data_IF_190224362611
#
_entry.id   IF_190224362611
#
_cell.length_a   1.000
_cell.length_b   1.000
_cell.length_c   1.000
_cell.angle_alpha   90.00
_cell.angle_beta   90.00
_cell.angle_gamma   90.00
#
_symmetry.space_group_name_H-M   'P 1'
#
loop_
_entity.id
_entity.type
_entity.pdbx_description
1 polymer ?
#
# COMPACT_ATOMS: atom_id res chain seq x y z
N UNK A 1 11.30 -34.99 -10.60
CA UNK A 1 10.64 -33.25 -10.64
C UNK A 1 10.13 -32.65 -9.47
N UNK A 2 10.32 -31.60 -8.77
CA UNK A 2 10.04 -31.10 -8.00
C UNK A 2 9.12 -29.92 -8.31
N UNK A 3 7.67 -29.86 -8.17
CA UNK A 3 6.67 -29.35 -8.37
C UNK A 3 7.02 -27.80 -7.20
N UNK A 4 7.33 -26.60 -7.54
CA UNK A 4 7.16 -25.13 -6.99
C UNK A 4 6.09 -25.06 -7.00
N UNK A 5 5.55 -25.13 -5.24
CA UNK A 5 4.56 -24.53 -4.43
C UNK A 5 4.16 -23.48 -4.62
N UNK A 6 2.84 -23.12 -5.59
CA UNK A 6 1.98 -22.54 -5.96
C UNK A 6 1.87 -21.37 -4.93
N UNK A 7 1.83 -19.83 -4.92
CA UNK A 7 1.47 -18.84 -4.17
C UNK A 7 0.39 -19.21 -3.15
N UNK A 8 -0.64 -19.99 -3.60
CA UNK A 8 -1.99 -20.19 -2.44
C UNK A 8 -0.96 -21.27 -1.44
N UNK A 9 -0.05 -22.33 -2.01
CA UNK A 9 0.72 -23.60 -1.17
C UNK A 9 1.26 -22.44 -0.15
N UNK A 10 1.84 -21.34 -0.62
CA UNK A 10 2.71 -20.54 0.28
C UNK A 10 2.16 -19.55 1.57
N UNK A 11 0.74 -19.34 0.79
CA UNK A 11 -0.16 -18.41 1.94
C UNK A 11 -0.30 -19.57 2.83
N UNK A 12 -0.46 -21.01 2.48
CA UNK A 12 -1.11 -22.37 3.10
C UNK A 12 -0.26 -22.56 4.06
N UNK A 13 0.77 -22.50 3.87
CA UNK A 13 2.04 -22.86 4.72
C UNK A 13 2.45 -22.36 5.85
N UNK A 14 2.23 -21.00 5.34
CA UNK A 14 1.99 -19.53 6.58
C UNK A 14 1.18 -20.27 7.30
N UNK A 15 0.12 -20.57 7.55
CA UNK A 15 -1.27 -20.60 8.05
C UNK A 15 -0.95 -21.50 9.61
N UNK A 16 -0.14 -22.62 9.17
CA UNK A 16 -0.46 -23.64 10.30
C UNK A 16 1.00 -23.72 11.25
N UNK A 17 2.39 -23.21 10.94
CA UNK A 17 3.43 -23.67 11.63
C UNK A 17 3.49 -22.15 13.13
N UNK A 18 2.73 -22.39 14.56
CA UNK A 18 3.43 -21.53 15.56
C UNK A 18 4.87 -21.40 15.36
N UNK A 19 5.43 -22.25 15.18
CA UNK A 19 7.46 -22.44 14.91
C UNK A 19 7.39 -21.14 13.92
N UNK A 20 6.56 -20.58 12.94
CA UNK A 20 7.57 -19.61 12.19
C UNK A 20 6.38 -18.28 12.88
N UNK A 21 5.61 -18.54 14.08
CA UNK A 21 4.91 -17.16 14.30
C UNK A 21 5.93 -16.08 14.78
N UNK A 22 6.90 -16.29 15.84
CA UNK A 22 8.16 -15.37 15.67
C UNK A 22 9.08 -15.08 14.75
N UNK A 23 9.14 -15.93 13.76
CA UNK A 23 9.59 -14.92 12.28
C UNK A 23 8.81 -14.21 11.41
N UNK A 24 7.68 -14.25 11.64
CA UNK A 24 6.85 -13.27 11.35
C UNK A 24 6.97 -12.15 11.88
N UNK A 25 6.79 -11.97 12.99
CA UNK A 25 7.17 -10.51 14.28
C UNK A 25 8.27 -9.90 13.49
N UNK A 26 9.64 -10.76 12.78
CA UNK A 26 10.97 -10.21 12.67
C UNK A 26 10.27 -9.34 11.23
N UNK A 27 9.73 -10.24 10.09
CA UNK A 27 9.54 -9.37 9.14
C UNK A 27 8.59 -7.93 9.14
N UNK A 28 10.07 -6.57 8.82
CA UNK A 28 9.50 -5.66 9.05
C UNK A 28 8.50 -5.00 7.65
N UNK A 29 8.42 -6.19 7.07
CA UNK A 29 7.89 -6.01 5.04
C UNK A 29 6.84 -6.28 4.81
N UNK A 30 5.97 -6.44 4.47
CA UNK A 30 4.97 -7.12 3.66
C UNK A 30 4.53 -6.57 2.50
N UNK A 31 4.47 -7.09 1.50
CA UNK A 31 4.31 -6.64 -0.23
C UNK A 31 2.95 -7.95 -0.46
N UNK A 32 1.72 -7.64 -1.10
CA UNK A 32 1.07 -8.17 -1.73
C UNK A 32 1.54 -7.58 -3.58
N UNK A 33 1.33 -8.83 -4.45
CA UNK A 33 1.68 -8.59 -5.77
C UNK A 33 0.38 -9.48 -6.24
N UNK A 34 -0.14 -8.75 -7.26
CA UNK A 34 -0.90 -9.23 -7.78
C UNK A 34 -1.03 -9.13 -9.62
N UNK A 35 -0.86 -10.20 -10.42
CA UNK A 35 -0.73 -10.25 -11.98
C UNK A 35 -1.60 -11.05 -12.31
N UNK A 36 -2.71 -11.86 -11.65
CA UNK A 36 -3.88 -12.43 -12.57
C UNK A 36 -5.20 -12.14 -11.74
N UNK A 37 -6.26 -12.28 -12.60
CA UNK A 37 -7.74 -12.17 -12.18
C UNK A 37 -8.14 -13.10 -11.00
N UNK A 38 -8.01 -12.07 -9.82
CA UNK A 38 -8.65 -12.94 -8.58
C UNK A 38 -9.44 -12.23 -7.71
N UNK A 39 -10.69 -11.90 -7.92
CA UNK A 39 -11.66 -10.94 -7.37
C UNK A 39 -11.49 -11.23 -5.98
N UNK A 40 -11.41 -11.77 -5.13
CA UNK A 40 -10.99 -12.44 -3.79
C UNK A 40 -9.52 -11.46 -3.08
N UNK A 41 -8.72 -11.13 -4.20
CA UNK A 41 -7.63 -10.00 -4.03
C UNK A 41 -7.61 -9.38 -2.64
N UNK A 42 -8.87 -7.90 -2.97
CA UNK A 42 -8.92 -7.28 -1.80
C UNK A 42 -9.19 -7.84 -0.12
N UNK A 43 -10.36 -8.98 -0.36
CA UNK A 43 -10.46 -9.75 1.02
C UNK A 43 -9.59 -10.67 1.46
N UNK A 44 -8.82 -10.89 0.70
CA UNK A 44 -7.35 -11.49 1.15
C UNK A 44 -6.49 -10.47 2.18
N UNK A 45 -6.26 -9.44 1.26
CA UNK A 45 -5.06 -8.53 1.99
C UNK A 45 -5.76 -7.79 3.03
N UNK A 46 -7.20 -7.28 3.27
CA UNK A 46 -7.93 -7.37 4.46
C UNK A 46 -7.71 -7.93 5.68
N UNK A 47 -8.06 -9.46 5.47
CA UNK A 47 -8.01 -10.35 6.27
C UNK A 47 -6.60 -10.89 6.55
N UNK A 48 -5.73 -10.76 6.06
CA UNK A 48 -4.21 -11.00 6.14
C UNK A 48 -3.77 -9.79 7.22
N UNK A 49 -4.44 -8.31 6.58
CA UNK A 49 -3.73 -7.43 7.26
C UNK A 49 -4.24 -7.67 9.05
N UNK A 50 -5.95 -7.97 8.91
CA UNK A 50 -6.30 -7.97 10.04
C UNK A 50 -5.69 -8.83 11.47
N UNK A 51 -5.52 -10.15 10.78
CA UNK A 51 -4.66 -11.69 11.35
C UNK A 51 -3.12 -10.86 11.63
N UNK A 52 -2.56 -9.64 10.76
CA UNK A 52 -1.76 -9.92 11.23
C UNK A 52 -1.22 -8.26 12.20
N UNK A 53 -1.72 -8.00 13.14
CA UNK A 53 -1.81 -6.86 14.20
C UNK A 53 -1.02 -6.81 14.98
N UNK A 54 -0.72 -7.59 15.41
CA UNK A 54 0.59 -7.69 16.43
C UNK A 54 2.08 -7.46 15.33
N UNK A 55 2.44 -7.10 14.15
CA UNK A 55 2.94 -6.97 13.25
C UNK A 55 3.44 -5.27 13.14
N UNK A 56 4.79 -5.05 13.66
CA UNK A 56 5.73 -3.41 13.65
C UNK A 56 6.07 -3.55 12.24
N UNK A 57 5.64 -2.80 11.22
CA UNK A 57 5.84 -3.10 9.93
C UNK A 57 6.31 -1.59 9.43
N UNK A 58 7.94 -1.79 9.07
CA UNK A 58 8.67 -0.60 8.53
C UNK A 58 8.21 0.03 6.96
N UNK A 59 8.08 -1.34 6.53
CA UNK A 59 7.46 -1.57 4.42
C UNK A 59 6.38 -2.02 4.28
N UNK A 60 5.66 -1.63 3.43
CA UNK A 60 4.30 -1.95 2.99
C UNK A 60 4.17 -1.94 1.42
N UNK A 61 4.13 -2.71 1.14
CA UNK A 61 4.48 -2.59 -0.61
C UNK A 61 2.83 -3.25 -1.30
N UNK A 62 2.08 -2.66 -2.23
CA UNK A 62 0.99 -2.96 -3.21
C UNK A 62 1.48 -2.93 -4.64
N UNK A 63 0.91 -4.06 -5.23
CA UNK A 63 1.54 -3.92 -6.57
C UNK A 63 0.29 -4.42 -7.21
N UNK A 64 -0.43 -3.41 -8.15
CA UNK A 64 -1.75 -4.65 -9.01
C UNK A 64 -2.60 -4.17 -10.13
N UNK A 65 -2.40 -4.61 -11.32
CA UNK A 65 -2.49 -4.59 -12.45
C UNK A 65 -4.27 -4.90 -13.12
N UNK A 66 -4.90 -4.75 -12.04
CA UNK A 66 -6.25 -4.54 -12.72
C UNK A 66 -7.36 -3.62 -11.82
N UNK A 67 -8.48 -3.64 -12.61
CA UNK A 67 -9.71 -2.86 -11.69
C UNK A 67 -9.88 -3.21 -10.43
N UNK A 68 -9.76 -2.17 -9.71
CA UNK A 68 -10.74 -2.65 -8.12
C UNK A 68 -12.04 -1.96 -8.99
N UNK A 69 -13.24 -3.08 -8.94
CA UNK A 69 -14.13 -3.05 -9.55
C UNK A 69 -15.08 -1.56 -8.88
N UNK A 70 -15.07 -0.30 -9.62
CA UNK A 70 -15.63 1.08 -9.70
C UNK A 70 -17.52 0.87 -8.36
N UNK A 71 -17.69 -0.56 -9.27
CA UNK A 71 -18.87 -0.88 -8.25
C UNK A 71 -19.21 -1.48 -6.99
N UNK A 72 -17.87 -2.11 -6.65
CA UNK A 72 -17.67 -2.56 -5.51
C UNK A 72 -16.19 -1.51 -4.73
N UNK A 73 -16.97 -0.35 -4.28
CA UNK A 73 -16.59 0.40 -3.20
C UNK A 73 -14.78 -0.25 -2.92
N UNK A 74 -13.68 0.11 -3.49
CA UNK A 74 -12.18 -1.01 -3.30
C UNK A 74 -11.63 0.12 -3.05
N UNK A 75 -11.60 1.24 -1.93
CA UNK A 75 -11.36 2.40 -2.22
C UNK A 75 -9.88 2.01 -1.80
N UNK A 76 -8.66 2.31 -2.16
CA UNK A 76 -7.34 2.28 -1.70
C UNK A 76 -7.40 2.23 0.05
N UNK A 77 -8.28 2.95 0.45
CA UNK A 77 -8.67 3.20 1.41
C UNK A 77 -8.00 2.50 2.68
N UNK A 78 -8.90 0.76 2.10
CA UNK A 78 -7.84 -0.09 3.00
C UNK A 78 -6.35 -0.22 3.71
N UNK A 79 -5.24 -0.05 2.27
CA UNK A 79 -3.94 0.19 2.39
C UNK A 79 -3.85 1.06 3.01
N UNK A 80 -4.32 2.82 2.85
CA UNK A 80 -3.89 4.06 4.02
C UNK A 80 -4.74 3.82 5.39
N UNK A 81 -5.80 2.99 5.39
CA UNK A 81 -6.42 2.85 7.14
C UNK A 81 -4.71 2.08 7.71
N UNK A 82 -4.29 0.76 6.96
CA UNK A 82 -3.70 -0.25 7.29
C UNK A 82 -2.18 0.95 7.40
N UNK A 83 -1.51 1.13 6.54
CA UNK A 83 -0.40 1.46 6.24
C UNK A 83 0.01 2.86 7.28
N UNK A 84 -0.64 3.67 7.59
CA UNK A 84 -1.00 4.56 8.98
C UNK A 84 -1.63 3.89 10.23
N UNK A 85 -2.47 3.09 10.70
CA UNK A 85 -2.71 2.48 11.91
C UNK A 85 -1.26 1.92 11.94
N UNK A 86 -0.45 1.44 11.53
CA UNK A 86 1.41 0.42 11.54
C UNK A 86 2.33 1.57 11.90
N UNK A 87 1.70 2.75 11.43
CA UNK A 87 3.12 3.70 11.06
C UNK A 87 4.12 3.28 10.37
N UNK A 88 3.78 2.85 9.06
CA UNK A 88 4.67 2.33 8.31
C UNK A 88 5.50 3.53 7.79
N UNK A 89 6.51 2.81 7.69
CA UNK A 89 7.91 4.16 6.96
C UNK A 89 7.86 4.21 5.60
N UNK A 90 7.71 3.54 5.01
CA UNK A 90 7.94 3.07 3.28
C UNK A 90 6.64 2.41 2.93
N UNK A 91 6.53 2.89 2.48
CA UNK A 91 4.84 2.87 1.20
C UNK A 91 5.04 2.84 -0.42
N UNK A 92 4.97 1.39 -0.74
CA UNK A 92 4.68 1.80 -2.22
C UNK A 92 3.38 1.06 -2.78
N UNK A 93 3.08 1.92 -3.44
CA UNK A 93 1.57 1.90 -4.32
C UNK A 93 1.87 1.86 -5.64
N UNK A 94 1.85 0.69 -6.66
CA UNK A 94 1.62 0.73 -7.42
C UNK A 94 0.22 0.01 -8.31
N UNK A 95 -0.50 1.04 -8.50
CA UNK A 95 -1.85 0.80 -9.14
C UNK A 95 -1.71 0.84 -10.39
N UNK A 96 -1.63 0.00 -11.34
CA UNK A 96 -1.94 0.29 -12.66
C UNK A 96 -3.30 -0.45 -13.04
N UNK A 97 -3.67 0.09 -14.21
CA UNK A 97 -4.53 -0.77 -14.83
C UNK A 97 -4.39 -1.26 -16.25
N UNK A 98 -4.54 -2.12 -17.11
CA UNK A 98 -3.90 -2.29 -18.86
C UNK A 98 -4.99 -1.75 -19.19
N UNK A 99 -6.66 -1.95 -18.72
CA UNK A 99 -7.56 -1.83 -20.13
C UNK A 99 -8.20 -0.53 -19.49
N UNK A 100 -7.99 0.46 -18.41
CA UNK A 100 -7.99 2.07 -18.41
C UNK A 100 -7.49 3.16 -17.74
N UNK A 101 -6.85 3.81 -18.50
CA UNK A 101 -6.53 4.92 -17.24
C UNK A 101 -7.21 5.33 -15.97
N UNK A 102 -7.50 5.11 -15.52
CA UNK A 102 -8.16 5.07 -14.03
C UNK A 102 -6.71 5.12 -13.47
N UNK A 103 -7.27 6.51 -12.56
CA UNK A 103 -5.84 7.11 -11.43
C UNK A 103 -7.12 6.78 -10.21
N UNK A 104 -6.30 6.53 -9.13
CA UNK A 104 -6.87 6.06 -7.84
C UNK A 104 -6.54 7.37 -6.67
N UNK A 105 -7.93 7.88 -6.46
CA UNK A 105 -7.73 9.12 -5.45
C UNK A 105 -7.20 8.35 -4.09
N UNK A 106 -6.39 9.05 -3.44
CA UNK A 106 -5.71 8.99 -2.02
C UNK A 106 -6.65 9.98 -1.23
N UNK A 107 -6.99 9.57 0.04
CA UNK A 107 -8.01 9.62 1.06
C UNK A 107 -7.02 10.81 2.14
N UNK A 108 -7.68 11.91 2.48
CA UNK A 108 -7.27 12.43 3.52
C UNK A 108 -6.55 12.10 4.63
N UNK A 109 -6.13 11.35 5.09
CA UNK A 109 -5.76 10.47 6.10
C UNK A 109 -4.57 10.07 5.72
N UNK A 110 -4.22 9.83 4.78
CA UNK A 110 -3.17 9.68 3.59
C UNK A 110 -2.23 10.94 3.67
N UNK A 111 -2.78 12.27 3.43
CA UNK A 111 -1.64 12.94 3.66
C UNK A 111 -2.02 13.42 5.20
N UNK A 112 -2.39 13.58 6.29
CA UNK A 112 -2.47 13.66 7.32
C UNK A 112 -1.41 12.95 8.70
N UNK A 113 -0.94 12.05 7.64
CA UNK A 113 -0.25 10.51 8.10
C UNK A 113 1.25 11.29 8.66
N UNK A 114 2.00 11.64 9.94
CA UNK A 114 3.25 11.48 9.88
C UNK A 114 4.31 10.31 9.83
N UNK A 115 3.84 9.26 9.56
CA UNK A 115 4.55 8.13 9.24
C UNK A 115 5.45 7.84 8.34
N UNK A 116 5.03 8.51 7.31
CA UNK A 116 5.46 8.23 5.92
C UNK A 116 6.55 9.01 5.73
N UNK A 117 8.08 8.06 5.58
CA UNK A 117 9.16 8.57 5.53
C UNK A 117 9.72 8.23 3.64
N UNK A 118 9.08 7.16 3.45
CA UNK A 118 9.48 6.89 1.72
C UNK A 118 7.85 6.13 0.77
N UNK A 119 7.35 7.45 -0.29
CA UNK A 119 6.55 7.14 -0.64
C UNK A 119 7.10 6.60 -2.23
N UNK A 120 6.62 5.51 -2.88
CA UNK A 120 6.31 5.16 -4.40
C UNK A 120 4.69 5.02 -4.60
N UNK A 121 4.70 5.84 -5.61
CA UNK A 121 3.03 6.05 -5.58
C UNK A 121 3.22 6.12 -7.27
N UNK A 122 2.39 5.04 -7.82
CA UNK A 122 2.13 4.82 -9.19
C UNK A 122 0.20 4.61 -9.52
N UNK A 123 0.00 5.74 -10.77
CA UNK A 123 -1.89 5.78 -10.44
C UNK A 123 -2.37 6.43 -9.40
N UNK A 124 -1.54 7.37 -8.91
CA UNK A 124 -2.79 7.21 -7.91
C UNK A 124 -2.78 8.51 -7.98
N UNK A 125 -4.21 9.16 -7.84
CA UNK A 125 -4.56 10.85 -7.50
C UNK A 125 -3.84 11.17 -6.62
N UNK A 126 -3.58 13.00 -5.84
CA UNK A 126 -2.92 13.63 -5.01
C UNK A 126 -3.60 14.35 -5.14
N UNK A 127 -4.98 14.37 -4.61
CA UNK A 127 -5.79 15.49 -3.85
C UNK A 127 -5.82 16.06 -2.87
N UNK A 128 -5.02 16.64 -1.75
CA UNK A 128 -5.31 16.90 0.09
C UNK A 128 -6.47 18.36 -0.45
N UNK A 129 -7.26 17.95 0.68
CA UNK A 129 -7.94 19.27 0.76
C UNK A 129 -7.49 19.89 1.76
N UNK A 130 -6.98 19.51 3.07
CA UNK A 130 -6.33 19.86 3.54
C UNK A 130 -4.93 19.90 3.89
N UNK A 131 -3.84 20.14 4.61
CA UNK A 131 -2.29 20.38 5.02
C UNK A 131 -1.83 19.20 4.80
N UNK A 132 -0.59 18.75 4.65
CA UNK A 132 -0.27 17.87 4.56
C UNK A 132 0.90 17.48 5.68
N UNK A 133 1.10 16.85 6.38
CA UNK A 133 1.48 16.45 7.52
C UNK A 133 2.44 15.35 7.96
N UNK A 134 3.36 15.34 6.34
CA UNK A 134 4.56 14.35 6.56
C UNK A 134 5.53 14.49 6.90
N UNK A 135 5.55 14.52 8.34
CA UNK A 135 6.50 15.24 9.08
C UNK A 135 8.17 14.52 9.16
N UNK A 136 7.74 12.91 8.68
CA UNK A 136 9.18 12.28 8.88
C UNK A 136 9.75 12.13 6.97
N UNK A 137 9.18 13.09 6.20
CA UNK A 137 9.00 12.36 4.86
C UNK A 137 10.57 13.00 4.41
N UNK A 138 11.24 12.21 3.85
CA UNK A 138 12.20 12.35 2.94
C UNK A 138 12.88 11.76 1.60
N UNK A 139 11.38 11.42 0.91
CA UNK A 139 11.93 10.81 -0.29
C UNK A 139 10.08 10.53 -0.89
N UNK A 140 9.90 10.95 -2.57
CA UNK A 140 8.95 11.34 -3.09
C UNK A 140 9.32 10.87 -4.60
N UNK A 141 8.72 9.12 -4.76
CA UNK A 141 8.50 8.73 -6.10
C UNK A 141 7.28 8.54 -7.01
N UNK A 142 7.16 9.64 -7.92
CA UNK A 142 5.55 9.19 -8.32
C UNK A 142 5.73 8.71 -9.94
N UNK A 143 4.82 8.16 -10.29
CA UNK A 143 4.84 7.24 -11.70
C UNK A 143 3.67 7.74 -11.96
N UNK A 144 3.03 8.21 -13.76
CA UNK A 144 1.75 8.22 -14.04
C UNK A 144 0.93 9.00 -12.68
N UNK A 145 1.12 10.04 -12.55
CA UNK A 145 -0.17 10.57 -11.43
C UNK A 145 0.09 12.09 -11.89
N UNK A 146 -0.56 12.72 -11.68
CA UNK A 146 -0.68 14.17 -11.81
C UNK A 146 -0.37 14.97 -10.62
N UNK A 147 0.72 15.96 -10.85
CA UNK A 147 0.98 16.92 -9.84
C UNK A 147 0.88 18.59 -11.11
N UNK A 148 -0.10 19.32 -9.60
CA UNK A 148 -0.15 20.65 -10.07
C UNK A 148 1.17 21.18 -9.21
N UNK A 149 1.42 22.30 -9.41
CA UNK A 149 2.08 23.40 -9.17
C UNK A 149 2.38 23.73 -7.17
N UNK A 150 0.90 23.59 -7.11
CA UNK A 150 0.31 23.93 -5.65
C UNK A 150 0.54 23.04 -5.11
N UNK A 151 0.37 21.88 -5.71
CA UNK A 151 0.43 20.72 -5.06
C UNK A 151 1.93 20.25 -4.74
N UNK A 152 2.93 20.36 -6.04
CA UNK A 152 4.35 20.28 -5.80
C UNK A 152 5.16 20.79 -4.44
N UNK A 153 4.63 22.47 -3.86
CA UNK A 153 4.93 23.88 -3.50
C UNK A 153 4.40 22.80 -2.08
N UNK A 154 2.99 22.63 -2.26
CA UNK A 154 2.79 21.89 -0.18
C UNK A 154 3.66 20.76 -0.18
N UNK A 155 4.33 19.58 -1.02
CA UNK A 155 4.79 18.68 -0.62
C UNK A 155 6.65 18.93 -0.38
N UNK A 156 6.94 19.85 -1.25
CA UNK A 156 8.03 20.12 -0.74
C UNK A 156 8.59 20.93 0.40
N UNK A 157 7.30 21.87 0.80
CA UNK A 157 7.18 22.62 2.53
C UNK A 157 7.23 21.23 3.42
N UNK A 158 7.00 20.01 3.20
CA UNK A 158 7.03 19.37 4.40
C UNK A 158 8.57 18.33 4.29
N UNK A 159 9.65 18.35 3.14
CA UNK A 159 11.12 18.41 3.21
C UNK A 159 12.01 19.13 4.15
N UNK A 160 11.43 20.09 3.90
CA UNK A 160 12.36 21.24 4.93
C UNK A 160 12.03 21.55 6.34
N UNK A 161 11.17 20.95 7.10
CA UNK A 161 11.01 20.59 8.23
C UNK A 161 11.86 18.94 8.76
#
# INVERSE_FOLDING_TARGET
MSRLPTTNDAITTGKVSKRWKHLWTLVPTLIFERYNDNHLWPDLIDKTLTQCHQLKLKRFEVYTSMIFDLNHKSNVGFVNRYAVRRNVEKLNLRLWNLECEVEFPLDQYFFMSSCFAELTLEGCILNPIEAISWRNFKSLSIYKGKLDENLIENILCQMIL
#
